data_IF_964750767900
#
_entry.id   IF_964750767900
#
_cell.length_a   1.000
_cell.length_b   1.000
_cell.length_c   1.000
_cell.angle_alpha   90.00
_cell.angle_beta   90.00
_cell.angle_gamma   90.00
#
_symmetry.space_group_name_H-M   'P 1'
#
loop_
_entity.id
_entity.type
_entity.pdbx_description
1 polymer ?
#
# COMPACT_ATOMS: atom_id res chain seq x y z
N UNK A 1 -17.40 -18.93 -5.70
CA UNK A 1 -16.79 -18.65 -4.09
C UNK A 1 -15.32 -19.18 -4.18
N UNK A 2 -14.53 -18.14 -3.67
CA UNK A 2 -13.07 -18.82 -3.22
C UNK A 2 -13.13 -18.44 -1.94
N UNK A 3 -12.22 -19.97 -1.31
CA UNK A 3 -11.42 -19.68 0.22
C UNK A 3 -10.34 -18.93 -0.05
N UNK A 4 -9.60 -18.24 1.09
CA UNK A 4 -8.33 -17.59 0.94
C UNK A 4 -8.04 -17.86 2.62
N UNK A 5 -6.80 -18.15 2.99
CA UNK A 5 -6.42 -17.77 4.26
C UNK A 5 -5.94 -16.28 4.53
N UNK A 6 -6.44 -15.98 5.76
CA UNK A 6 -6.41 -14.37 5.99
C UNK A 6 -4.98 -14.28 6.70
N UNK A 7 -4.74 -12.84 6.73
CA UNK A 7 -3.49 -12.49 7.13
C UNK A 7 -3.74 -10.68 7.71
N UNK A 8 -4.38 -10.22 8.82
CA UNK A 8 -5.00 -9.32 9.04
C UNK A 8 -3.24 -8.83 10.02
N UNK A 9 -3.18 -7.82 9.74
CA UNK A 9 -2.44 -6.82 10.11
C UNK A 9 -2.32 -5.23 9.81
N UNK A 10 -2.36 -4.53 10.93
CA UNK A 10 -2.31 -3.22 10.95
C UNK A 10 -1.83 -1.90 9.27
N UNK A 11 -1.65 -2.88 8.45
CA UNK A 11 -1.25 -2.49 7.48
C UNK A 11 -2.17 -2.59 6.03
N UNK A 12 -1.71 -1.73 5.10
CA UNK A 12 -2.91 -1.87 4.05
C UNK A 12 -1.74 -2.26 3.00
N UNK A 13 -1.78 -3.40 2.01
CA UNK A 13 -0.86 -3.64 0.67
C UNK A 13 -1.76 -3.47 -0.85
N UNK A 14 -1.08 -2.56 -1.60
CA UNK A 14 -2.40 -2.42 -2.82
C UNK A 14 -1.36 -2.86 -3.60
N UNK A 15 -2.06 -3.08 -4.52
CA UNK A 15 -2.24 -4.22 -6.07
C UNK A 15 -0.71 -3.82 -6.27
N UNK A 16 -0.05 -4.75 -6.75
CA UNK A 16 1.51 -3.96 -7.32
C UNK A 16 2.96 -3.61 -6.18
N UNK A 17 2.47 -3.28 -5.01
CA UNK A 17 2.95 -2.81 -3.48
C UNK A 17 4.03 -3.92 -3.48
N UNK A 18 4.93 -3.91 -2.62
CA UNK A 18 5.66 -4.92 -2.24
C UNK A 18 6.39 -4.56 -0.50
N UNK A 19 6.07 -5.23 0.13
CA UNK A 19 6.36 -5.63 1.58
C UNK A 19 6.62 -6.23 2.14
N UNK A 20 7.69 -6.03 2.93
CA UNK A 20 8.49 -7.22 3.28
C UNK A 20 7.89 -7.42 4.77
N UNK A 21 7.54 -8.57 5.53
CA UNK A 21 6.53 -9.20 6.09
C UNK A 21 7.93 -10.37 7.13
N UNK A 22 7.76 -9.88 8.50
CA UNK A 22 8.67 -10.90 9.32
C UNK A 22 7.44 -11.82 9.96
N UNK A 23 7.46 -12.81 9.42
CA UNK A 23 6.36 -14.10 9.99
C UNK A 23 7.02 -14.96 11.28
N UNK A 24 6.20 -14.68 12.35
CA UNK A 24 6.61 -15.17 14.03
C UNK A 24 6.21 -16.34 14.03
N UNK A 25 4.58 -15.50 14.39
CA UNK A 25 3.28 -16.24 14.84
C UNK A 25 3.53 -18.37 14.08
N UNK A 26 3.32 -18.89 14.77
CA UNK A 26 2.82 -20.55 14.42
C UNK A 26 2.19 -20.55 13.43
N UNK A 27 0.29 -19.71 13.41
CA UNK A 27 -0.51 -20.01 12.38
C UNK A 27 -0.19 -18.87 11.20
N UNK A 28 0.71 -18.17 11.25
CA UNK A 28 1.18 -17.94 10.18
C UNK A 28 2.76 -17.89 9.63
N UNK A 29 3.26 -19.07 10.41
CA UNK A 29 3.81 -19.93 9.56
C UNK A 29 3.71 -21.23 8.87
N UNK A 30 2.25 -21.68 9.27
CA UNK A 30 1.64 -22.54 8.50
C UNK A 30 0.91 -21.93 7.37
N UNK A 31 0.20 -20.76 7.63
CA UNK A 31 -0.39 -19.86 6.40
C UNK A 31 0.62 -19.76 5.07
N UNK A 32 1.73 -19.06 5.43
CA UNK A 32 2.98 -18.95 4.40
C UNK A 32 3.98 -19.94 3.99
N UNK A 33 3.93 -20.82 4.59
CA UNK A 33 4.03 -22.32 4.51
C UNK A 33 3.80 -22.82 3.19
N UNK A 34 2.29 -23.45 3.94
CA UNK A 34 1.34 -23.77 2.44
C UNK A 34 1.18 -22.83 1.32
N UNK A 35 0.93 -21.49 1.71
CA UNK A 35 1.22 -20.76 0.54
C UNK A 35 2.45 -20.64 -0.43
N UNK A 36 3.65 -21.08 -0.07
CA UNK A 36 5.15 -21.21 -0.73
C UNK A 36 5.01 -22.68 -1.30
N UNK A 37 4.65 -23.85 -0.53
CA UNK A 37 4.54 -25.15 -1.19
C UNK A 37 3.28 -25.63 -2.43
N UNK A 38 2.60 -24.63 -2.15
CA UNK A 38 1.33 -24.81 -3.27
C UNK A 38 1.17 -23.56 -4.57
N UNK A 39 2.44 -22.36 -4.32
CA UNK A 39 2.46 -21.50 -5.11
C UNK A 39 0.85 -20.66 -4.88
N UNK A 40 0.46 -20.72 -3.76
CA UNK A 40 -0.87 -20.68 -3.06
C UNK A 40 -0.75 -18.84 -3.10
N UNK A 41 -1.99 -17.64 -3.22
CA UNK A 41 -2.31 -16.76 -2.33
C UNK A 41 -2.81 -16.38 -0.73
N UNK A 42 -2.54 -15.82 -0.57
CA UNK A 42 -2.85 -15.79 1.40
C UNK A 42 -3.84 -13.93 1.04
N UNK A 43 -4.86 -13.80 1.89
CA UNK A 43 -5.28 -12.41 2.04
C UNK A 43 -5.23 -11.67 2.68
N UNK A 44 -4.29 -10.22 2.60
CA UNK A 44 -3.93 -9.14 3.69
C UNK A 44 -5.39 -8.15 3.84
N UNK A 45 -5.49 -8.47 4.73
CA UNK A 45 -6.43 -7.52 5.42
C UNK A 45 -6.16 -6.47 6.37
N UNK A 46 -6.79 -5.38 6.62
CA UNK A 46 -6.71 -4.49 7.18
C UNK A 46 -7.27 -4.78 8.46
N UNK A 47 -6.82 -4.76 9.95
CA UNK A 47 -7.16 -4.91 11.21
C UNK A 47 -6.99 -4.14 11.68
N UNK A 48 -7.34 -2.83 12.43
CA UNK A 48 -7.62 -1.57 13.27
C UNK A 48 -8.47 -1.63 14.87
N UNK A 49 -8.02 -1.41 15.87
CA UNK A 49 -8.91 -1.50 16.65
C UNK A 49 -9.78 -2.72 16.86
N UNK A 50 -8.98 -3.83 16.48
CA UNK A 50 -9.78 -4.97 16.60
C UNK A 50 -10.97 -5.02 15.57
N UNK A 51 -11.52 -4.11 14.70
CA UNK A 51 -12.36 -4.26 13.47
C UNK A 51 -11.46 -4.59 12.29
N UNK A 52 -11.77 -5.71 11.24
CA UNK A 52 -11.21 -6.32 10.36
C UNK A 52 -12.13 -6.01 9.33
N UNK A 53 -11.03 -5.02 8.27
CA UNK A 53 -12.09 -4.64 7.29
C UNK A 53 -12.60 -5.76 6.01
N UNK A 54 -13.42 -5.38 5.34
CA UNK A 54 -14.26 -6.35 4.38
C UNK A 54 -13.59 -6.21 2.94
N UNK A 55 -12.55 -5.08 2.46
CA UNK A 55 -11.86 -5.02 1.53
C UNK A 55 -10.64 -5.29 1.66
N UNK A 56 -9.32 -5.66 1.12
CA UNK A 56 -8.50 -6.50 0.67
C UNK A 56 -7.72 -6.46 -0.28
N UNK A 57 -6.39 -7.20 -0.13
CA UNK A 57 -5.68 -7.49 -1.19
C UNK A 57 -5.14 -9.11 -0.89
N UNK A 58 -4.95 -9.84 -2.49
CA UNK A 58 -4.72 -11.00 -2.04
C UNK A 58 -3.62 -10.90 -2.32
N UNK A 59 -1.99 -11.58 -1.76
CA UNK A 59 -0.72 -11.31 -1.97
C UNK A 59 -0.12 -12.70 -2.07
N UNK A 60 0.74 -12.77 -2.99
CA UNK A 60 2.37 -13.63 -3.32
C UNK A 60 2.98 -13.64 -2.30
N UNK A 61 3.72 -14.47 -2.35
CA UNK A 61 5.37 -14.27 -1.76
C UNK A 61 6.02 -14.28 -2.74
N UNK A 62 6.62 -13.31 -2.96
CA UNK A 62 7.76 -13.00 -4.56
C UNK A 62 9.65 -13.20 -3.49
N UNK A 63 9.80 -13.40 -2.62
CA UNK A 63 10.93 -13.55 -2.14
C UNK A 63 10.61 -14.05 -1.20
N UNK A 64 11.80 -15.13 -0.70
CA UNK A 64 11.85 -15.27 0.96
C UNK A 64 13.54 -15.11 1.38
N UNK A 65 13.44 -14.07 1.97
CA UNK A 65 14.96 -13.20 2.31
C UNK A 65 15.73 -13.98 3.16
N UNK A 66 14.93 -14.97 4.46
CA UNK A 66 15.43 -15.19 5.16
C UNK A 66 14.59 -16.44 6.10
N UNK A 67 15.02 -17.55 6.22
CA UNK A 67 14.47 -19.14 6.84
C UNK A 67 15.52 -19.14 8.06
N UNK A 68 14.58 -18.97 9.36
CA UNK A 68 15.18 -19.63 10.57
C UNK A 68 15.24 -21.01 11.01
N UNK A 69 15.65 -21.32 12.01
CA UNK A 69 15.58 -23.05 12.30
C UNK A 69 14.60 -23.19 13.19
N UNK A 70 13.95 -22.13 13.68
CA UNK A 70 12.90 -22.32 14.52
C UNK A 70 11.25 -22.05 13.83
N UNK A 71 11.35 -21.90 12.24
CA UNK A 71 10.50 -21.78 11.17
C UNK A 71 10.28 -20.59 10.88
N UNK A 72 10.54 -19.39 11.67
CA UNK A 72 10.31 -17.92 11.45
C UNK A 72 10.83 -17.27 9.85
N UNK A 73 10.33 -16.50 9.01
CA UNK A 73 10.72 -15.77 7.72
C UNK A 73 10.83 -14.42 7.47
N UNK A 74 11.85 -14.48 6.98
CA UNK A 74 11.44 -12.64 6.43
C UNK A 74 11.21 -13.09 4.88
N UNK A 75 9.84 -12.90 4.44
CA UNK A 75 9.74 -12.91 3.01
C UNK A 75 9.25 -11.34 2.62
N UNK A 76 8.95 -11.10 0.85
CA UNK A 76 8.89 -10.17 0.52
C UNK A 76 7.26 -10.46 -0.23
N UNK A 77 6.22 -10.06 -0.07
CA UNK A 77 5.37 -10.08 -0.69
C UNK A 77 4.77 -8.98 -1.33
N UNK A 78 3.90 -9.41 -2.49
CA UNK A 78 3.43 -8.56 -3.40
C UNK A 78 1.83 -8.25 -3.68
N UNK A 79 1.31 -7.12 -3.30
CA UNK A 79 -0.13 -7.61 -3.92
C UNK A 79 -0.35 -7.76 -5.27
N UNK A 80 -1.59 -8.44 -5.54
CA UNK A 80 -2.05 -8.95 -6.72
C UNK A 80 -3.64 -8.77 -6.74
N UNK A 81 -4.62 -9.02 -6.25
CA UNK A 81 -5.77 -9.00 -7.10
C UNK A 81 -6.87 -8.05 -5.50
N UNK A 82 -7.75 -7.34 -5.84
CA UNK A 82 -8.71 -6.95 -4.70
C UNK A 82 -9.75 -7.98 -4.69
N UNK A 83 -9.76 -8.03 -3.18
CA UNK A 83 -11.30 -8.87 -3.11
C UNK A 83 -12.46 -8.55 -1.93
N UNK A 84 -13.42 -8.44 -1.82
CA UNK A 84 -14.38 -8.44 -0.53
C UNK A 84 -14.85 -10.02 -0.21
N UNK A 85 -14.33 -9.68 1.49
CA UNK A 85 -14.74 -10.77 2.52
C UNK A 85 -16.29 -10.98 2.09
N UNK A 86 -16.96 -11.94 2.10
CA UNK A 86 -18.28 -12.29 2.11
C UNK A 86 -18.55 -12.99 3.41
N UNK A 87 -17.84 -13.70 3.88
CA UNK A 87 -17.56 -14.57 5.27
C UNK A 87 -16.51 -14.99 5.76
N UNK A 88 -16.43 -14.49 7.45
CA UNK A 88 -15.15 -15.22 7.49
C UNK A 88 -15.26 -16.47 8.53
N UNK A 89 -14.36 -17.39 8.14
CA UNK A 89 -14.33 -18.84 8.99
C UNK A 89 -13.18 -18.97 9.76
N UNK A 90 -13.47 -20.06 11.06
CA UNK A 90 -12.38 -19.72 11.91
C UNK A 90 -12.12 -21.52 12.08
N UNK A 91 -11.66 -21.99 11.04
CA UNK A 91 -11.92 -23.72 11.06
C UNK A 91 -10.51 -24.16 10.73
N UNK A 92 -9.47 -23.18 10.53
CA UNK A 92 -8.52 -23.67 10.78
C UNK A 92 -7.26 -22.92 11.67
N UNK A 93 -6.02 -23.07 11.90
CA UNK A 93 -4.86 -22.44 12.87
C UNK A 93 -5.25 -21.01 12.62
N UNK A 94 -5.45 -20.27 11.65
CA UNK A 94 -5.59 -18.45 11.18
C UNK A 94 -6.47 -18.78 10.41
N UNK A 95 -6.94 -17.92 10.65
CA UNK A 95 -8.21 -17.07 9.91
C UNK A 95 -8.55 -17.45 8.09
N UNK A 96 -9.73 -18.28 7.82
CA UNK A 96 -10.02 -18.09 6.25
C UNK A 96 -11.37 -17.24 6.28
N UNK A 97 -11.59 -17.21 4.82
CA UNK A 97 -12.80 -16.40 4.55
C UNK A 97 -13.07 -16.42 3.08
N UNK A 98 -14.56 -16.59 2.71
CA UNK A 98 -15.20 -16.80 1.25
C UNK A 98 -14.93 -15.58 1.13
N UNK A 99 -14.31 -15.70 -0.27
CA UNK A 99 -14.13 -13.66 -0.75
C UNK A 99 -14.74 -14.40 -2.28
N UNK A 100 -15.23 -12.75 -2.76
CA UNK A 100 -15.53 -12.58 -3.82
C UNK A 100 -14.56 -11.00 -4.66
N UNK A 101 -14.20 -11.44 -5.85
CA UNK A 101 -13.03 -10.08 -6.65
C UNK A 101 -13.72 -8.61 -6.36
N UNK A 102 -13.03 -8.10 -6.06
CA UNK A 102 -13.45 -6.37 -5.90
C UNK A 102 -12.32 -5.97 -6.98
N UNK A 103 -13.51 -5.66 -8.42
CA UNK A 103 -12.76 -4.81 -9.54
C UNK A 103 -13.02 -3.51 -9.89
N UNK A 104 -12.76 -2.81 -10.28
CA UNK A 104 -13.30 -1.54 -11.11
C UNK A 104 -14.17 -1.93 -11.77
N UNK A 105 -15.20 -0.92 -11.86
CA UNK A 105 -16.16 -0.14 -12.86
C UNK A 105 -15.51 -0.14 -14.48
N UNK A 106 -15.99 -0.74 -15.56
CA UNK A 106 -15.05 -0.41 -16.83
C UNK A 106 -15.62 1.00 -17.40
N UNK A 107 -14.25 2.48 -16.57
CA UNK A 107 -14.22 3.14 -16.66
C UNK A 107 -12.72 3.45 -17.08
N UNK A 108 -12.84 4.60 -18.52
CA UNK A 108 -11.26 4.46 -18.40
C UNK A 108 -10.64 5.99 -18.06
N UNK A 109 -9.81 5.47 -17.63
CA UNK A 109 -8.75 6.63 -16.69
C UNK A 109 -8.75 8.08 -17.39
N UNK A 110 -9.36 9.00 -17.09
CA UNK A 110 -9.47 10.25 -17.80
C UNK A 110 -7.84 10.82 -17.89
N UNK A 111 -7.20 11.17 -18.85
CA UNK A 111 -5.90 11.52 -19.40
C UNK A 111 -5.96 12.87 -18.58
N UNK A 112 -6.48 13.56 -18.24
CA UNK A 112 -6.70 15.24 -17.83
C UNK A 112 -6.63 14.62 -16.45
N UNK A 113 -6.68 13.73 -15.42
CA UNK A 113 -6.94 13.30 -14.24
C UNK A 113 -5.15 12.34 -14.11
N UNK A 114 -4.53 11.70 -15.13
CA UNK A 114 -3.95 10.87 -14.95
C UNK A 114 -2.53 12.32 -14.92
N UNK A 115 -2.48 13.00 -16.06
CA UNK A 115 -1.58 14.19 -16.14
C UNK A 115 -1.43 15.25 -14.65
N UNK A 116 -2.81 15.20 -13.69
CA UNK A 116 -2.65 15.98 -12.65
C UNK A 116 -1.85 14.78 -11.92
N UNK A 117 -2.38 13.65 -11.39
CA UNK A 117 -1.79 12.80 -10.32
C UNK A 117 0.00 12.88 -10.22
N UNK A 118 -0.07 12.94 -12.21
CA UNK A 118 1.68 12.75 -12.41
C UNK A 118 2.47 14.00 -11.92
N UNK A 119 1.66 14.89 -12.16
CA UNK A 119 2.59 16.90 -12.09
C UNK A 119 2.20 16.88 -10.51
N UNK A 120 1.15 16.29 -9.62
CA UNK A 120 1.27 16.64 -8.21
C UNK A 120 2.50 15.68 -7.64
N UNK A 121 2.55 14.25 -8.19
CA UNK A 121 3.63 13.86 -7.84
C UNK A 121 5.29 14.37 -8.23
N UNK A 122 5.24 14.98 -9.25
CA UNK A 122 6.62 15.54 -9.31
C UNK A 122 6.64 16.68 -8.42
N UNK A 123 5.76 17.63 -7.86
CA UNK A 123 6.11 19.00 -7.13
C UNK A 123 5.95 18.19 -5.63
N UNK A 124 5.87 16.57 -5.26
CA UNK A 124 6.36 16.15 -4.31
C UNK A 124 7.63 16.27 -3.97
N UNK A 125 8.30 15.71 -4.98
CA UNK A 125 9.79 15.03 -5.50
C UNK A 125 10.58 16.17 -5.20
N UNK A 126 10.44 17.52 -6.35
CA UNK A 126 10.90 18.51 -6.34
C UNK A 126 10.94 19.09 -4.80
N UNK A 127 9.75 19.26 -4.19
CA UNK A 127 9.94 20.12 -2.78
C UNK A 127 10.68 19.20 -1.41
N UNK A 128 10.65 17.50 -2.12
CA UNK A 128 11.43 16.58 -1.05
C UNK A 128 12.63 16.66 -1.50
N UNK A 129 13.17 17.70 -2.28
CA UNK A 129 14.51 17.56 -3.17
C UNK A 129 15.21 16.16 -3.47
N UNK A 130 14.22 15.44 -3.85
CA UNK A 130 14.64 14.18 -4.27
C UNK A 130 14.73 14.34 -5.86
N UNK A 131 15.51 13.70 -6.76
CA UNK A 131 15.20 13.72 -7.89
C UNK A 131 13.65 12.79 -8.18
N UNK A 132 12.93 12.91 -9.14
CA UNK A 132 11.73 12.88 -9.38
C UNK A 132 12.12 11.81 -10.86
N UNK A 133 12.40 11.08 -10.56
CA UNK A 133 13.26 9.31 -11.42
C UNK A 133 11.59 9.69 -12.41
N UNK A 134 12.03 9.64 -13.25
CA UNK A 134 10.19 9.84 -14.60
C UNK A 134 10.29 8.59 -14.04
N UNK A 135 8.85 8.39 -13.25
CA UNK A 135 8.21 7.64 -12.89
C UNK A 135 7.45 6.77 -14.53
N UNK A 136 7.54 5.97 -15.00
CA UNK A 136 7.08 5.37 -16.61
C UNK A 136 6.06 4.99 -15.83
N UNK A 137 4.93 5.48 -15.96
CA UNK A 137 3.50 5.13 -15.93
C UNK A 137 3.22 4.44 -16.98
N UNK A 138 2.98 3.24 -16.93
CA UNK A 138 2.87 2.24 -17.86
C UNK A 138 1.61 1.71 -18.23
N UNK A 139 0.57 1.11 -18.54
CA UNK A 139 -0.46 0.21 -18.82
C UNK A 139 -2.02 1.27 -18.51
N UNK A 140 -2.65 0.47 -18.03
CA UNK A 140 -4.14 1.08 -16.98
C UNK A 140 -3.34 0.90 -15.86
N UNK A 141 -4.02 1.88 -14.40
CA UNK A 141 -3.45 1.23 -13.25
C UNK A 141 -2.35 2.55 -13.06
N UNK A 142 -2.36 3.65 -13.32
CA UNK A 142 -1.65 4.66 -12.65
C UNK A 142 -1.69 4.65 -11.23
N UNK A 143 -3.07 4.82 -10.68
CA UNK A 143 -2.83 5.33 -9.20
C UNK A 143 -2.52 4.40 -8.64
N UNK A 144 -2.52 2.92 -9.01
CA UNK A 144 -1.25 2.07 -7.84
C UNK A 144 -0.13 2.32 -7.90
N UNK A 145 0.49 2.47 -9.32
CA UNK A 145 1.62 2.66 -9.64
C UNK A 145 2.45 3.92 -8.90
N UNK A 146 1.58 5.50 -8.70
CA UNK A 146 1.58 6.32 -8.09
C UNK A 146 1.71 5.93 -6.50
N UNK A 147 0.89 5.26 -6.09
CA UNK A 147 0.72 5.25 -4.66
C UNK A 147 1.23 4.05 -3.91
N UNK A 148 2.33 3.19 -4.23
CA UNK A 148 3.46 2.83 -4.36
C UNK A 148 4.53 3.59 -4.14
N UNK A 149 4.70 4.43 -4.53
CA UNK A 149 6.00 5.40 -4.90
C UNK A 149 6.13 6.64 -3.34
N UNK A 150 4.91 6.65 -2.84
CA UNK A 150 4.57 7.13 -1.40
C UNK A 150 3.95 6.54 -0.55
N UNK A 151 4.61 6.76 0.73
CA UNK A 151 4.76 6.25 1.68
C UNK A 151 3.00 7.00 2.55
N UNK A 152 1.94 6.53 2.28
CA UNK A 152 0.75 6.86 2.15
C UNK A 152 0.48 6.16 3.96
N UNK A 153 -0.55 6.34 4.69
CA UNK A 153 -1.19 6.30 6.26
C UNK A 153 -1.86 5.23 5.54
N UNK A 154 -1.63 4.38 6.55
CA UNK A 154 -3.09 3.08 6.29
C UNK A 154 -4.44 3.73 6.09
N UNK A 155 -4.82 4.72 6.88
CA UNK A 155 -6.57 4.82 6.15
C UNK A 155 -6.69 5.18 4.88
N UNK A 156 -5.83 6.10 4.27
CA UNK A 156 -5.62 6.79 2.95
C UNK A 156 -5.64 5.43 1.91
N UNK A 157 -4.55 4.74 2.26
CA UNK A 157 -4.29 3.18 1.95
C UNK A 157 -5.65 2.35 1.34
N UNK A 158 -6.51 2.41 2.17
CA UNK A 158 -7.56 1.50 2.80
C UNK A 158 -8.83 2.26 1.50
N UNK A 159 -8.77 3.61 2.02
CA UNK A 159 -9.85 4.56 0.95
C UNK A 159 -9.44 4.11 -0.40
N UNK A 160 -8.48 4.10 -0.96
CA UNK A 160 -8.01 3.71 -2.01
C UNK A 160 -8.05 2.78 -2.33
N UNK A 161 -8.30 1.77 -1.74
CA UNK A 161 -8.37 0.18 -2.01
C UNK A 161 -9.82 -0.45 -2.09
N UNK A 162 -10.94 1.04 -0.96
CA UNK A 162 -12.30 0.55 -1.72
C UNK A 162 -12.97 1.64 -2.48
N UNK A 163 -12.32 2.25 -3.53
CA UNK A 163 -12.66 3.19 -4.50
C UNK A 163 -13.20 1.84 -5.66
N UNK A 164 -13.95 2.68 -6.67
CA UNK A 164 -14.17 1.08 -7.75
C UNK A 164 -13.95 2.19 -8.94
N UNK A 165 -13.31 3.57 -9.23
CA UNK A 165 -13.10 3.78 -10.18
C UNK A 165 -11.75 4.48 -9.73
N UNK A 166 -10.91 4.34 -11.14
CA UNK A 166 -9.11 4.64 -11.34
C UNK A 166 -9.30 5.90 -11.09
N UNK A 167 -10.77 7.02 -11.93
CA UNK A 167 -10.48 8.44 -11.65
C UNK A 167 -10.89 9.15 -10.00
N UNK A 168 -11.67 8.45 -9.61
CA UNK A 168 -11.70 8.66 -8.15
C UNK A 168 -10.44 8.37 -7.95
N UNK A 169 -9.76 7.28 -7.61
CA UNK A 169 -8.30 6.90 -6.70
C UNK A 169 -7.26 8.49 -7.46
N UNK A 170 -7.25 9.11 -8.75
CA UNK A 170 -6.57 9.60 -9.61
C UNK A 170 -6.74 11.28 -8.43
N UNK A 171 -8.13 11.97 -8.29
CA UNK A 171 -8.22 12.60 -7.96
C UNK A 171 -8.10 12.75 -6.50
N UNK A 172 -8.31 11.68 -5.57
CA UNK A 172 -8.21 11.67 -4.23
C UNK A 172 -6.44 11.46 -3.88
N UNK A 173 -5.69 10.79 -4.79
CA UNK A 173 -4.32 10.83 -5.09
C UNK A 173 -3.35 12.28 -4.93
N UNK A 174 -4.10 12.97 -6.28
CA UNK A 174 -3.70 14.12 -6.64
C UNK A 174 -3.65 15.39 -5.60
N UNK A 175 -4.96 15.18 -5.04
CA UNK A 175 -5.24 16.34 -3.76
C UNK A 175 -3.98 15.79 -2.43
N UNK A 176 -4.27 14.46 -1.99
CA UNK A 176 -3.67 14.02 -1.34
C UNK A 176 -1.67 14.41 -1.59
N UNK A 177 -1.09 14.29 -2.59
CA UNK A 177 0.33 14.51 -3.12
C UNK A 177 0.37 16.28 -2.84
N UNK A 178 -0.56 17.43 -3.51
CA UNK A 178 -0.33 18.65 -3.13
C UNK A 178 -0.82 18.86 -1.84
N UNK A 179 -1.42 18.54 -0.90
CA UNK A 179 -1.11 18.78 0.74
C UNK A 179 0.12 18.51 0.89
N UNK A 180 0.75 17.43 0.68
CA UNK A 180 2.00 17.05 1.12
C UNK A 180 2.67 17.67 0.08
N UNK A 181 2.71 18.10 -0.64
CA UNK A 181 3.96 18.85 -1.17
C UNK A 181 3.87 20.08 -0.42
N UNK A 182 2.76 20.82 -0.20
CA UNK A 182 2.49 21.78 0.77
C UNK A 182 3.10 22.18 1.56
N UNK A 183 2.88 20.68 2.63
CA UNK A 183 3.29 20.08 3.84
C UNK A 183 4.97 20.59 4.06
N UNK A 184 5.70 19.90 3.02
CA UNK A 184 6.70 19.87 3.23
C UNK A 184 7.65 21.01 2.47
N UNK A 185 7.38 21.85 1.71
CA UNK A 185 7.25 23.47 1.33
C UNK A 185 7.49 24.22 2.84
N UNK A 186 6.18 23.69 3.67
CA UNK A 186 6.34 25.17 4.58
C UNK A 186 7.13 24.12 5.82
N UNK A 187 7.51 23.55 6.46
CA UNK A 187 8.72 22.77 7.07
C UNK A 187 10.35 23.45 6.76
N UNK A 188 10.24 23.35 5.38
CA UNK A 188 11.35 23.94 5.00
C UNK A 188 12.05 25.24 5.69
N UNK A 189 10.35 25.93 5.18
CA UNK A 189 10.80 27.13 5.24
C UNK A 189 10.65 27.44 6.68
N UNK A 190 10.26 27.17 7.88
CA UNK A 190 10.56 26.78 9.01
C UNK A 190 12.04 26.74 9.43
N UNK A 191 12.21 25.67 8.90
CA UNK A 191 13.87 25.01 9.08
C UNK A 191 14.61 26.24 8.73
N UNK A 192 14.50 26.63 8.04
CA UNK A 192 15.87 27.78 7.10
C UNK A 192 15.81 28.95 7.68
N UNK A 193 14.53 29.64 8.43
CA UNK A 193 13.95 30.80 9.18
C UNK A 193 14.83 30.24 10.66
N UNK A 194 14.89 29.12 11.34
CA UNK A 194 15.48 28.44 12.55
C UNK A 194 16.69 29.09 12.53
N UNK A 195 17.62 28.17 11.03
CA UNK A 195 18.67 28.15 10.73
C UNK A 195 19.07 29.95 10.89
N UNK A 196 19.06 30.63 10.66
CA UNK A 196 19.28 31.90 10.31
C UNK A 196 18.99 32.51 11.10
N UNK A 197 18.67 32.40 12.26
CA UNK A 197 18.38 33.15 13.40
C UNK A 197 19.16 33.35 14.50
N UNK A 198 20.49 31.93 14.37
CA UNK A 198 21.45 31.51 15.07
C UNK A 198 22.89 32.74 14.44
N UNK A 199 22.83 33.45 13.55
CA UNK A 199 24.03 34.33 13.05
C UNK A 199 23.78 35.47 13.59
N UNK A 200 24.55 35.66 15.17
CA UNK A 200 24.02 37.25 15.17
C UNK A 200 25.88 37.52 15.60
N UNK A 201 26.24 38.04 14.96
CA UNK A 201 27.47 38.32 15.00
C UNK A 201 28.30 39.33 16.25
N UNK A 202 29.00 38.62 17.23
CA UNK A 202 29.62 39.46 18.30
C UNK A 202 30.34 40.29 17.60
N UNK A 203 30.39 41.49 17.43
CA UNK A 203 31.55 42.53 17.88
C UNK A 203 31.88 43.16 18.49
#
# INVERSE_FOLDING_TARGET
MSEIGLFPLDVVLLPGERVPLHIFEERYKQLIGECLENSEEFGLLLVKEAELRTIGTSASVIEVLNRYEDGRMDVVVEGRNRFRVTRVADTRSYLTAEIQPFADDEARADPELVAACVAALERVAQTAGTDATAIELRGNDVAWQVAAQVDFGTEFKQQLLEMQTENERLVQLAAALDEAATAIARQREIKQRAAGNGKVDHL
#
